data_IF_557383802268
#
_entry.id   IF_557383802268
#
_cell.length_a   1.000
_cell.length_b   1.000
_cell.length_c   1.000
_cell.angle_alpha   90.00
_cell.angle_beta   90.00
_cell.angle_gamma   90.00
#
_symmetry.space_group_name_H-M   'P 1'
#
loop_
_entity.id
_entity.type
_entity.pdbx_description
1 polymer ?
#
# COMPACT_ATOMS: atom_id res chain seq x y z
N UNK A 1 47.31 15.52 -4.03
CA UNK A 1 46.64 14.31 -5.18
C UNK A 1 45.80 13.72 -3.70
N UNK A 2 44.04 13.24 -4.72
CA UNK A 2 42.72 12.97 -3.65
C UNK A 2 42.15 13.99 -3.18
N UNK A 3 41.38 14.94 -3.82
CA UNK A 3 40.00 15.27 -3.46
C UNK A 3 38.96 14.92 -4.76
N UNK A 4 38.93 13.83 -5.00
CA UNK A 4 37.82 13.27 -6.15
C UNK A 4 37.42 12.18 -5.90
N UNK A 5 36.53 11.64 -4.50
CA UNK A 5 35.81 10.68 -4.15
C UNK A 5 34.76 11.53 -3.67
N UNK A 6 33.46 11.68 -4.32
CA UNK A 6 32.26 11.59 -3.96
C UNK A 6 31.28 11.88 -4.69
N UNK A 7 31.16 12.11 -6.19
CA UNK A 7 30.48 12.62 -6.95
C UNK A 7 30.03 11.30 -8.10
N UNK A 8 30.09 10.18 -8.15
CA UNK A 8 29.76 8.85 -8.20
C UNK A 8 28.32 8.28 -7.22
N UNK A 9 28.31 8.71 -6.18
CA UNK A 9 27.13 8.22 -5.23
C UNK A 9 25.66 9.05 -5.87
N UNK A 10 25.96 10.18 -5.71
CA UNK A 10 24.97 11.33 -6.05
C UNK A 10 24.01 10.75 -7.67
N UNK A 11 25.19 10.35 -8.70
CA UNK A 11 25.22 10.35 -9.92
C UNK A 11 24.32 8.73 -9.99
N UNK A 12 24.44 7.81 -9.37
CA UNK A 12 23.60 6.40 -9.33
C UNK A 12 21.79 6.49 -9.33
N UNK A 13 21.60 7.52 -7.77
CA UNK A 13 20.47 8.12 -7.85
C UNK A 13 19.27 8.38 -9.22
N UNK A 14 19.80 8.77 -9.57
CA UNK A 14 18.93 9.79 -10.87
C UNK A 14 18.96 8.60 -12.02
N UNK A 15 19.67 7.28 -12.12
CA UNK A 15 19.17 6.21 -13.71
C UNK A 15 18.44 6.09 -13.78
N UNK A 16 17.14 6.35 -12.90
CA UNK A 16 16.06 5.47 -12.73
C UNK A 16 14.76 6.01 -13.88
N UNK A 17 15.50 7.75 -13.78
CA UNK A 17 14.30 8.97 -14.24
C UNK A 17 14.27 8.91 -16.12
N UNK A 18 13.49 8.49 -16.44
CA UNK A 18 13.04 8.53 -17.86
C UNK A 18 12.92 10.22 -18.22
N UNK A 19 12.78 10.14 -19.35
CA UNK A 19 12.61 12.23 -20.00
C UNK A 19 11.20 12.20 -19.64
N UNK A 20 10.12 11.07 -19.54
CA UNK A 20 8.59 11.63 -19.55
C UNK A 20 8.44 11.50 -18.19
N UNK A 21 9.53 11.63 -17.03
CA UNK A 21 9.25 11.88 -16.02
C UNK A 21 9.40 13.27 -15.30
N UNK A 22 10.02 13.99 -16.58
CA UNK A 22 10.23 15.67 -15.90
C UNK A 22 9.08 16.35 -15.83
N UNK A 23 7.69 16.19 -16.15
CA UNK A 23 6.30 16.94 -15.40
C UNK A 23 6.42 16.14 -14.18
N UNK A 24 6.09 14.68 -13.63
CA UNK A 24 6.39 14.51 -12.27
C UNK A 24 7.12 14.82 -11.36
N UNK A 25 8.71 15.26 -11.64
CA UNK A 25 9.71 15.82 -10.81
C UNK A 25 9.78 17.37 -10.69
N UNK A 26 8.96 17.86 -11.81
CA UNK A 26 8.84 19.29 -11.51
C UNK A 26 7.05 19.76 -10.84
N UNK A 27 6.30 18.81 -10.59
CA UNK A 27 5.42 18.66 -9.87
C UNK A 27 5.95 18.48 -8.15
N UNK A 28 6.58 17.73 -8.31
CA UNK A 28 7.18 17.49 -6.57
C UNK A 28 8.27 17.95 -6.53
N UNK A 29 9.10 18.96 -6.92
CA UNK A 29 9.73 20.20 -6.24
C UNK A 29 8.84 21.18 -6.31
N UNK A 30 7.85 21.76 -7.07
CA UNK A 30 6.91 22.80 -7.03
C UNK A 30 5.93 22.01 -5.21
N UNK A 31 5.73 21.21 -5.12
CA UNK A 31 5.39 20.83 -4.28
C UNK A 31 6.32 21.10 -2.66
N UNK A 32 7.43 20.28 -2.69
CA UNK A 32 8.13 20.42 -2.08
C UNK A 32 8.13 21.78 -1.73
N UNK A 33 8.80 23.06 -2.74
CA UNK A 33 8.67 24.50 -2.37
C UNK A 33 7.47 25.29 -1.81
N UNK A 34 6.40 24.88 -2.20
CA UNK A 34 5.37 24.88 -1.18
C UNK A 34 4.94 24.43 0.43
N UNK A 35 5.40 23.60 0.44
CA UNK A 35 5.41 23.08 1.73
C UNK A 35 6.58 23.32 2.68
N UNK A 36 7.41 23.62 1.98
CA UNK A 36 9.09 24.81 2.68
C UNK A 36 8.37 25.89 3.11
N UNK A 37 8.11 26.43 2.16
CA UNK A 37 7.26 27.87 2.32
C UNK A 37 6.59 27.63 3.31
N UNK A 38 5.36 26.42 3.67
CA UNK A 38 4.09 26.88 4.47
C UNK A 38 4.79 26.50 5.99
N UNK A 39 6.10 25.79 6.53
CA UNK A 39 6.76 25.60 7.97
C UNK A 39 7.58 27.01 7.50
N UNK A 40 8.08 27.38 6.93
CA UNK A 40 8.31 28.67 7.24
C UNK A 40 7.80 29.66 7.97
N UNK A 41 6.81 29.82 6.78
CA UNK A 41 5.12 30.37 7.39
C UNK A 41 5.01 30.37 8.73
N UNK A 42 4.77 28.98 9.22
CA UNK A 42 4.37 28.58 10.45
C UNK A 42 5.05 28.52 11.68
N UNK A 43 6.37 28.79 11.44
CA UNK A 43 7.45 29.46 12.15
C UNK A 43 7.49 30.97 12.55
N UNK A 44 7.50 31.31 11.37
CA UNK A 44 7.18 32.62 11.82
C UNK A 44 5.83 33.47 12.65
N UNK A 45 4.62 32.19 12.42
CA UNK A 45 3.21 32.75 12.94
C UNK A 45 3.69 31.94 14.28
N UNK A 46 4.17 31.58 14.59
CA UNK A 46 4.63 30.58 15.90
C UNK A 46 5.52 31.94 17.01
N UNK A 47 6.09 32.55 16.23
CA UNK A 47 7.20 32.88 16.78
C UNK A 47 6.39 34.54 16.91
N UNK A 48 5.03 34.84 16.17
CA UNK A 48 4.47 36.12 16.31
C UNK A 48 3.60 36.06 17.48
N UNK A 49 3.01 34.54 17.68
CA UNK A 49 1.82 34.05 18.80
C UNK A 49 2.61 34.45 20.03
N UNK A 50 3.76 33.98 19.89
CA UNK A 50 4.58 34.33 22.06
C UNK A 50 4.55 35.95 21.64
N UNK A 51 4.58 36.67 20.63
CA UNK A 51 4.71 38.30 20.67
C UNK A 51 3.11 38.94 21.09
N UNK A 52 2.21 38.10 21.67
CA UNK A 52 1.08 38.43 21.39
C UNK A 52 -0.23 38.56 19.67
N UNK A 53 1.28 38.49 19.07
CA UNK A 53 0.18 38.52 17.21
C UNK A 53 -0.69 37.51 17.29
N UNK A 54 -1.68 37.72 16.75
CA UNK A 54 -2.43 37.18 15.93
C UNK A 54 -2.58 36.44 14.52
N UNK A 55 -2.61 35.19 14.41
CA UNK A 55 -2.57 34.86 13.41
C UNK A 55 -3.77 35.22 12.07
N UNK A 56 -3.50 34.68 11.38
CA UNK A 56 -3.95 34.28 9.73
C UNK A 56 -5.59 33.44 9.68
N UNK A 57 -6.01 33.18 8.34
CA UNK A 57 -7.43 32.26 8.74
C UNK A 57 -6.90 30.82 9.15
N UNK A 58 -5.60 30.51 9.47
CA UNK A 58 -5.39 29.17 10.11
C UNK A 58 -4.20 29.20 10.88
N UNK A 59 -4.60 28.63 11.88
CA UNK A 59 -3.18 28.90 13.24
C UNK A 59 -2.23 28.96 12.40
N UNK A 60 -1.50 28.59 11.64
CA UNK A 60 -0.09 28.05 11.27
C UNK A 60 -0.01 29.42 10.17
N UNK A 61 -0.99 30.43 9.85
CA UNK A 61 -0.74 31.03 8.50
C UNK A 61 -0.52 32.49 9.25
N UNK A 62 0.13 33.34 8.79
CA UNK A 62 0.01 34.59 9.13
C UNK A 62 -0.55 35.72 8.41
N UNK A 63 -0.74 36.60 9.19
CA UNK A 63 -1.89 38.01 8.72
C UNK A 63 -1.25 39.58 8.23
N UNK A 64 -1.80 40.43 7.81
CA UNK A 64 -1.30 41.48 7.28
C UNK A 64 0.22 41.50 6.52
N UNK A 65 0.79 42.40 6.51
CA UNK A 65 2.07 42.19 5.48
C UNK A 65 2.70 41.32 5.36
N UNK A 66 3.03 40.65 6.09
CA UNK A 66 3.46 39.23 6.20
C UNK A 66 2.66 38.04 5.55
N UNK A 67 1.50 37.78 6.31
CA UNK A 67 0.61 37.52 5.03
C UNK A 67 0.53 37.23 3.65
N UNK A 68 0.51 38.82 3.36
CA UNK A 68 0.16 39.12 1.86
C UNK A 68 2.04 39.40 1.13
N UNK A 69 2.81 38.84 1.59
CA UNK A 69 4.05 38.36 1.07
C UNK A 69 4.38 36.62 1.25
N UNK A 70 3.63 35.80 2.34
CA UNK A 70 3.68 34.60 2.34
C UNK A 70 2.66 33.94 0.83
N UNK A 71 1.40 35.06 0.67
CA UNK A 71 -0.06 34.82 -0.43
C UNK A 71 1.16 34.94 -1.70
N UNK A 72 1.97 35.76 -1.75
CA UNK A 72 2.68 36.38 -3.01
C UNK A 72 3.73 34.95 -3.27
N UNK A 73 4.41 34.68 -2.43
CA UNK A 73 5.50 33.50 -2.95
C UNK A 73 4.38 32.46 -3.44
N UNK A 74 3.44 31.58 -2.65
CA UNK A 74 2.90 30.82 -2.76
C UNK A 74 2.14 30.90 -4.44
N UNK A 75 1.50 32.43 -4.85
CA UNK A 75 0.89 32.57 -5.96
C UNK A 75 1.93 32.47 -7.37
N UNK A 76 3.22 33.07 -7.05
CA UNK A 76 3.90 33.11 -7.98
C UNK A 76 4.56 31.71 -8.07
N UNK A 77 4.72 31.22 -7.10
CA UNK A 77 5.39 29.50 -7.09
C UNK A 77 4.13 28.49 -8.02
N UNK A 78 2.39 28.66 -7.62
CA UNK A 78 1.78 27.93 -8.03
C UNK A 78 1.83 28.36 -9.31
N UNK A 79 1.61 29.56 -10.00
CA UNK A 79 1.66 30.06 -11.25
C UNK A 79 3.21 29.44 -12.33
N UNK A 80 4.39 28.92 -11.43
CA UNK A 80 5.82 28.97 -12.12
C UNK A 80 5.17 26.88 -12.27
N UNK A 81 5.06 26.51 -10.83
CA UNK A 81 4.40 25.12 -11.39
C UNK A 81 3.33 24.81 -12.66
N UNK A 82 2.52 25.88 -12.54
CA UNK A 82 1.48 25.17 -13.11
C UNK A 82 1.82 25.68 -15.09
N UNK A 83 2.62 26.58 -15.03
CA UNK A 83 2.92 26.86 -16.03
C UNK A 83 4.12 25.74 -16.70
N UNK A 84 4.73 25.29 -15.98
CA UNK A 84 5.82 24.06 -16.41
C UNK A 84 4.96 22.98 -16.52
N UNK A 85 4.48 23.03 -15.76
CA UNK A 85 3.56 21.45 -15.78
C UNK A 85 2.47 21.43 -17.45
N UNK A 86 1.79 22.34 -17.69
CA UNK A 86 1.15 23.29 -18.60
C UNK A 86 1.97 22.88 -20.35
N UNK A 87 3.30 23.12 -20.27
CA UNK A 87 4.51 22.73 -21.28
C UNK A 87 4.78 21.32 -21.26
N UNK A 88 4.85 21.03 -20.23
CA UNK A 88 5.57 19.52 -20.04
C UNK A 88 4.36 18.19 -20.80
N UNK A 89 2.94 18.68 -20.17
CA UNK A 89 2.10 17.88 -20.41
C UNK A 89 1.76 18.04 -22.43
N UNK A 90 1.93 19.16 -22.98
CA UNK A 90 1.77 19.63 -24.38
C UNK A 90 2.77 18.71 -25.19
N UNK A 91 4.16 18.63 -24.39
CA UNK A 91 5.76 18.00 -24.64
C UNK A 91 5.45 16.61 -24.19
N UNK A 92 4.58 15.84 -23.63
CA UNK A 92 4.59 14.70 -22.77
C UNK A 92 4.47 13.56 -23.97
N UNK A 93 4.24 13.55 -24.92
CA UNK A 93 4.05 12.15 -25.69
C UNK A 93 5.64 12.69 -26.78
N UNK A 94 6.25 13.62 -26.49
CA UNK A 94 7.55 14.13 -27.37
C UNK A 94 8.74 13.26 -26.30
N UNK A 95 8.26 13.31 -25.26
CA UNK A 95 9.06 12.78 -23.79
C UNK A 95 9.24 11.55 -23.81
N UNK A 96 7.51 10.95 -24.24
CA UNK A 96 7.42 9.64 -23.87
C UNK A 96 8.47 8.69 -25.23
N UNK A 97 8.67 9.33 -26.74
CA UNK A 97 9.63 9.18 -27.42
C UNK A 97 10.74 8.87 -27.40
N UNK A 98 11.09 9.52 -26.31
CA UNK A 98 12.68 9.36 -25.65
C UNK A 98 12.98 7.80 -24.99
N UNK A 99 12.12 7.79 -24.27
CA UNK A 99 11.58 6.26 -23.26
C UNK A 99 10.96 4.98 -24.23
N UNK A 100 10.84 5.41 -25.76
CA UNK A 100 10.29 4.18 -26.32
C UNK A 100 11.29 2.98 -26.08
N UNK A 101 10.48 1.85 -25.78
CA UNK A 101 11.57 0.33 -25.73
C UNK A 101 12.29 0.50 -24.83
N UNK A 102 12.09 1.50 -23.45
CA UNK A 102 12.40 1.08 -22.09
C UNK A 102 11.40 0.53 -21.39
N UNK A 103 11.74 -1.07 -20.89
CA UNK A 103 11.06 -1.82 -20.08
C UNK A 103 11.63 -1.29 -18.90
N UNK A 104 10.35 -1.09 -18.03
CA UNK A 104 10.14 -0.81 -16.44
C UNK A 104 11.03 -1.70 -15.56
N UNK A 105 12.02 -1.16 -15.16
CA UNK A 105 12.84 -2.03 -13.76
C UNK A 105 12.24 -1.95 -12.37
N UNK A 106 12.85 -3.45 -11.74
CA UNK A 106 12.31 -2.86 -10.69
C UNK A 106 12.56 -2.34 -9.48
N UNK A 107 13.82 -1.28 -10.35
CA UNK A 107 14.06 -0.31 -9.23
C UNK A 107 13.35 0.71 -9.14
N UNK A 108 13.15 1.04 -10.23
CA UNK A 108 12.20 2.09 -10.43
C UNK A 108 10.72 1.74 -10.30
N UNK A 109 10.15 0.87 -10.34
CA UNK A 109 8.99 0.78 -9.96
C UNK A 109 8.74 0.47 -8.16
N UNK A 110 9.66 0.01 -7.49
CA UNK A 110 10.01 0.09 -6.20
C UNK A 110 10.06 1.49 -5.69
N UNK A 111 11.36 2.37 -6.23
CA UNK A 111 11.20 3.70 -5.81
C UNK A 111 9.40 4.36 -5.93
N UNK A 112 9.18 4.19 -7.01
CA UNK A 112 7.98 4.84 -7.19
C UNK A 112 6.67 4.13 -6.08
N UNK A 113 6.45 3.06 -5.58
CA UNK A 113 5.90 2.45 -5.05
C UNK A 113 6.17 2.79 -3.40
N UNK A 114 7.41 2.76 -3.06
CA UNK A 114 7.50 3.33 -1.59
C UNK A 114 7.38 5.12 -1.86
N UNK A 115 7.24 5.89 -3.09
CA UNK A 115 6.90 7.18 -3.04
C UNK A 115 5.53 7.13 -2.93
N UNK A 116 4.62 6.36 -3.36
CA UNK A 116 3.40 5.91 -3.16
C UNK A 116 2.63 5.44 -1.95
N UNK A 117 3.96 4.71 -1.24
CA UNK A 117 3.10 4.32 0.49
C UNK A 117 3.20 5.17 1.30
N UNK A 118 4.37 6.34 1.03
CA UNK A 118 4.49 7.29 1.69
C UNK A 118 3.61 8.66 1.91
N UNK A 119 3.46 9.10 0.13
CA UNK A 119 2.30 10.25 -0.02
C UNK A 119 1.62 10.08 -1.18
N UNK A 120 1.16 8.63 -1.39
CA UNK A 120 0.50 8.49 -2.80
C UNK A 120 -1.24 9.64 -2.89
N UNK A 121 -1.69 9.26 -1.12
CA UNK A 121 -2.87 10.30 -0.89
C UNK A 121 -2.80 11.28 -1.97
N UNK A 122 -1.78 12.31 -1.59
CA UNK A 122 -1.49 13.26 -2.04
C UNK A 122 -0.90 13.76 -3.64
N UNK A 123 -0.25 12.37 -4.15
CA UNK A 123 -0.11 12.76 -5.49
C UNK A 123 -1.30 12.10 -5.98
N UNK A 124 -2.34 11.31 -6.07
CA UNK A 124 -3.66 11.48 -6.26
C UNK A 124 -4.47 12.46 -6.40
N UNK A 125 -4.14 13.60 -5.07
CA UNK A 125 -5.24 15.00 -4.66
C UNK A 125 -4.46 15.69 -5.89
N UNK A 126 -3.12 15.91 -6.13
CA UNK A 126 -2.26 17.01 -7.17
C UNK A 126 -2.33 16.68 -8.95
N UNK A 127 -2.71 15.46 -9.19
CA UNK A 127 -2.63 14.77 -10.25
C UNK A 127 -1.71 14.59 -10.44
N UNK A 128 -0.48 13.92 -9.67
CA UNK A 128 0.96 13.71 -10.36
C UNK A 128 1.08 12.51 -11.05
N UNK A 129 1.86 12.77 -12.24
CA UNK A 129 2.25 11.36 -12.69
C UNK A 129 2.99 10.45 -12.66
N UNK A 130 3.24 10.41 -10.89
CA UNK A 130 4.32 9.33 -10.29
C UNK A 130 2.47 8.57 -9.51
N UNK A 131 1.87 8.91 -8.97
CA UNK A 131 0.54 8.53 -9.12
C UNK A 131 0.59 6.92 -9.94
N UNK A 132 0.23 6.04 -8.71
CA UNK A 132 0.45 4.16 -9.28
C UNK A 132 -1.13 4.31 -9.58
N UNK A 133 -1.81 4.08 -10.71
CA UNK A 133 -3.01 3.31 -10.81
C UNK A 133 -2.95 1.94 -10.29
N UNK A 134 -4.38 1.56 -10.16
CA UNK A 134 -4.71 0.41 -9.42
C UNK A 134 -4.78 -0.40 -10.90
N UNK A 135 -3.94 -1.68 -10.91
CA UNK A 135 -3.95 -2.53 -12.56
C UNK A 135 -3.77 -3.85 -11.57
N UNK A 136 -3.92 -4.83 -12.53
CA UNK A 136 -4.01 -6.09 -12.27
C UNK A 136 -2.64 -6.71 -13.94
N UNK A 137 -1.73 -7.43 -12.98
CA UNK A 137 -0.60 -7.77 -14.05
C UNK A 137 -0.59 -9.43 -14.03
N UNK A 138 0.04 -9.88 -15.56
CA UNK A 138 0.44 -11.09 -15.51
C UNK A 138 1.33 -11.22 -16.35
N UNK A 139 2.54 -12.58 -15.61
CA UNK A 139 3.56 -12.46 -16.43
C UNK A 139 4.81 -11.02 -16.25
N UNK A 140 4.06 -10.09 -15.29
CA UNK A 140 4.70 -8.72 -15.33
C UNK A 140 3.85 -7.68 -16.31
N UNK A 141 3.04 -7.76 -16.85
CA UNK A 141 2.44 -7.35 -18.20
C UNK A 141 1.08 -6.64 -17.60
N UNK A 142 1.18 -4.99 -17.62
CA UNK A 142 -0.60 -5.15 -17.10
C UNK A 142 -1.47 -5.75 -18.00
N UNK A 143 -2.60 -6.28 -17.54
CA UNK A 143 -3.57 -6.65 -18.23
C UNK A 143 -4.68 -5.69 -18.52
N UNK A 144 -5.38 -5.74 -19.58
CA UNK A 144 -6.44 -5.05 -20.38
C UNK A 144 -7.52 -5.57 -19.94
N UNK A 145 -8.59 -5.26 -18.93
CA UNK A 145 -9.25 -6.12 -18.88
C UNK A 145 -10.63 -5.75 -19.65
N UNK A 146 -10.46 -5.05 -20.69
CA UNK A 146 -11.24 -4.67 -21.40
C UNK A 146 -11.17 -6.05 -22.86
N UNK A 147 -10.22 -6.30 -22.86
CA UNK A 147 -9.89 -6.97 -23.69
C UNK A 147 -8.90 -8.45 -23.59
N UNK A 148 -9.38 -8.90 -22.38
CA UNK A 148 -8.67 -10.48 -22.25
C UNK A 148 -8.70 -11.41 -23.38
N UNK A 149 -10.20 -11.71 -23.80
CA UNK A 149 -10.01 -12.29 -24.83
C UNK A 149 -9.45 -12.52 -26.04
N UNK A 150 -8.74 -11.31 -26.37
CA UNK A 150 -7.97 -11.28 -26.94
C UNK A 150 -6.22 -11.84 -26.80
N UNK A 151 -6.19 -12.93 -25.69
CA UNK A 151 -5.56 -13.75 -25.59
C UNK A 151 -3.97 -13.48 -25.05
N UNK A 152 -4.11 -12.20 -24.41
CA UNK A 152 -3.12 -11.67 -23.24
C UNK A 152 -3.16 -12.80 -22.27
N UNK A 153 -3.55 -14.02 -21.94
CA UNK A 153 -3.61 -15.04 -21.46
C UNK A 153 -3.95 -16.55 -22.07
N UNK A 154 -3.05 -16.56 -22.75
CA UNK A 154 -3.18 -17.93 -23.57
C UNK A 154 -3.49 -19.50 -22.98
N UNK A 155 -3.04 -19.24 -21.21
CA UNK A 155 -3.41 -20.56 -20.66
C UNK A 155 -4.37 -20.08 -19.49
N UNK A 156 -5.31 -19.33 -19.62
CA UNK A 156 -6.18 -19.06 -18.75
C UNK A 156 -7.09 -20.15 -18.25
N UNK A 157 -6.98 -20.63 -16.74
CA UNK A 157 -7.77 -21.42 -16.02
C UNK A 157 -9.52 -20.78 -15.51
N UNK A 158 -10.11 -21.76 -15.01
CA UNK A 158 -11.57 -21.73 -14.64
C UNK A 158 -10.54 -21.33 -13.06
N UNK A 159 -9.54 -21.15 -12.70
CA UNK A 159 -9.22 -21.24 -11.32
C UNK A 159 -8.00 -19.86 -11.41
N UNK A 160 -8.70 -19.05 -10.41
CA UNK A 160 -7.69 -17.61 -10.42
C UNK A 160 -7.12 -17.63 -9.39
N UNK A 161 -6.09 -17.06 -9.04
CA UNK A 161 -5.20 -16.55 -8.25
C UNK A 161 -4.92 -14.98 -8.08
N UNK A 162 -5.26 -14.63 -7.09
CA UNK A 162 -5.18 -13.05 -6.88
C UNK A 162 -3.59 -12.56 -5.90
N UNK A 163 -2.58 -12.30 -6.32
CA UNK A 163 -1.46 -11.70 -5.24
C UNK A 163 -1.43 -10.17 -5.15
N UNK A 164 -1.34 -10.10 -3.33
CA UNK A 164 -1.55 -8.47 -3.48
C UNK A 164 -0.63 -8.41 -2.64
N UNK A 165 0.19 -6.91 -2.73
CA UNK A 165 1.38 -7.05 -2.31
C UNK A 165 0.90 -5.83 -0.96
N UNK A 166 1.73 -5.32 0.07
CA UNK A 166 1.82 -4.99 1.34
C UNK A 166 1.95 -3.70 0.31
N UNK A 167 2.16 -2.71 1.88
CA UNK A 167 2.74 -1.51 1.63
C UNK A 167 3.91 -1.30 1.46
N UNK A 168 4.66 -0.03 0.72
CA UNK A 168 5.30 0.77 -0.55
C UNK A 168 6.00 -0.96 -1.26
N UNK A 169 5.01 -1.54 -1.48
CA UNK A 169 5.97 -2.42 -2.35
C UNK A 169 5.14 -2.36 -3.98
N UNK A 170 5.06 -3.66 -4.69
CA UNK A 170 4.48 -3.56 -6.01
C UNK A 170 4.51 -4.93 -6.15
N UNK A 171 3.86 -5.53 -7.21
CA UNK A 171 3.25 -6.90 -7.99
C UNK A 171 4.55 -7.51 -8.33
N UNK A 172 5.66 -7.25 -8.67
CA UNK A 172 6.93 -7.93 -8.73
C UNK A 172 8.00 -8.27 -7.76
N UNK A 173 7.69 -8.17 -6.08
CA UNK A 173 7.98 -8.20 -5.17
C UNK A 173 7.51 -9.46 -4.52
N UNK A 174 6.48 -10.15 -5.20
CA UNK A 174 6.01 -11.70 -5.21
C UNK A 174 7.52 -12.46 -5.67
N UNK A 175 7.99 -12.32 -6.43
CA UNK A 175 9.47 -12.92 -6.78
C UNK A 175 10.44 -12.69 -5.93
N UNK A 176 11.13 -13.17 -4.74
CA UNK A 176 12.01 -13.14 -4.14
C UNK A 176 13.01 -14.17 -4.02
N UNK A 177 13.58 -14.24 -3.17
CA UNK A 177 14.33 -15.01 -3.19
C UNK A 177 14.71 -16.23 -1.77
N UNK A 178 15.17 -16.92 -1.97
CA UNK A 178 15.70 -18.04 -0.70
C UNK A 178 16.51 -18.70 -0.59
N UNK A 179 17.78 -18.34 -0.04
CA UNK A 179 19.40 -19.02 -0.19
C UNK A 179 19.61 -19.70 -1.56
N UNK A 180 19.60 -18.20 -2.46
CA UNK A 180 20.09 -17.99 -3.40
C UNK A 180 18.99 -18.68 -4.54
N UNK A 181 17.55 -19.21 -4.61
CA UNK A 181 16.68 -19.68 -5.12
C UNK A 181 15.66 -19.00 -5.86
N UNK A 182 15.09 -18.59 -6.80
CA UNK A 182 14.30 -17.86 -6.67
C UNK A 182 13.15 -18.64 -6.49
N UNK A 183 12.01 -17.99 -5.92
CA UNK A 183 10.60 -18.52 -4.83
C UNK A 183 9.42 -17.41 -5.37
N UNK A 184 8.43 -17.80 -5.64
CA UNK A 184 7.24 -16.90 -6.17
C UNK A 184 6.42 -17.94 -6.10
N UNK A 185 5.72 -17.21 -4.72
CA UNK A 185 4.17 -18.39 -4.02
C UNK A 185 3.18 -18.62 -4.91
N UNK A 186 2.81 -17.83 -6.57
CA UNK A 186 1.96 -17.63 -6.96
C UNK A 186 2.42 -18.90 -8.46
N UNK A 187 3.65 -18.37 -8.45
CA UNK A 187 4.18 -19.61 -9.86
C UNK A 187 4.18 -20.87 -9.36
N UNK A 188 4.21 -20.98 -7.59
CA UNK A 188 4.47 -22.67 -7.90
C UNK A 188 3.22 -23.31 -7.29
N UNK A 189 2.04 -22.42 -6.92
CA UNK A 189 0.78 -23.06 -6.84
C UNK A 189 -0.07 -22.72 -8.34
N UNK A 190 0.81 -22.42 -9.44
CA UNK A 190 0.24 -22.57 -10.48
C UNK A 190 0.83 -23.80 -11.10
N UNK A 191 1.80 -24.53 -10.75
CA UNK A 191 2.22 -25.84 -11.35
C UNK A 191 1.81 -26.76 -10.62
N UNK A 192 1.35 -26.76 -9.30
CA UNK A 192 1.08 -27.73 -8.60
C UNK A 192 -0.72 -28.17 -8.08
N UNK A 193 -1.45 -26.53 -8.25
CA UNK A 193 -2.74 -26.77 -8.38
C UNK A 193 -3.57 -26.26 -9.44
N UNK A 194 -2.99 -25.42 -10.70
CA UNK A 194 -3.30 -25.31 -11.62
C UNK A 194 -4.13 -23.92 -11.37
N UNK A 195 -3.69 -23.20 -11.08
CA UNK A 195 -3.90 -22.25 -10.62
C UNK A 195 -3.58 -20.53 -11.94
N UNK A 196 -4.16 -19.77 -12.19
CA UNK A 196 -3.83 -18.75 -13.01
C UNK A 196 -3.21 -17.62 -12.42
N UNK A 197 -1.95 -17.32 -11.65
CA UNK A 197 -1.63 -16.23 -11.41
C UNK A 197 -1.73 -14.89 -11.59
N UNK A 198 -2.53 -13.71 -10.86
CA UNK A 198 -1.98 -12.63 -11.31
C UNK A 198 -1.87 -11.58 -10.16
N UNK A 199 -1.19 -10.41 -10.34
CA UNK A 199 -0.98 -9.47 -9.21
C UNK A 199 -1.32 -8.01 -9.16
N UNK A 200 -1.58 -7.76 -7.76
CA UNK A 200 -2.03 -6.46 -7.96
C UNK A 200 -1.39 -5.60 -7.83
N UNK A 201 -0.57 -4.48 -8.61
CA UNK A 201 -0.52 -3.48 -8.25
C UNK A 201 -1.10 -1.64 -7.79
N UNK A 202 -1.02 -1.62 -7.17
CA UNK A 202 -1.56 -0.16 -6.33
C UNK A 202 -1.02 0.77 -5.56
N UNK A 203 -1.67 1.77 -5.45
CA UNK A 203 -1.35 2.91 -4.77
C UNK A 203 -1.90 2.91 -3.07
N UNK A 204 -0.46 2.48 -2.53
CA UNK A 204 -0.66 2.28 -0.89
C UNK A 204 -0.78 3.12 0.11
N UNK A 205 -0.65 4.50 -0.16
CA UNK A 205 -0.41 5.59 0.07
C UNK A 205 -2.43 5.89 0.02
N UNK A 206 -3.21 5.31 -0.38
CA UNK A 206 -4.69 5.77 -0.49
C UNK A 206 -5.07 4.69 0.95
N UNK A 207 -6.40 5.35 1.35
CA UNK A 207 -7.45 5.04 2.38
C UNK A 207 -7.18 3.44 2.03
N UNK A 208 -7.07 2.49 3.03
CA UNK A 208 -7.87 0.69 2.76
C UNK A 208 -9.00 0.60 1.98
N UNK A 209 -9.92 1.70 2.33
CA UNK A 209 -11.00 1.36 1.96
C UNK A 209 -11.36 2.13 0.37
N UNK A 210 -10.77 3.15 0.07
CA UNK A 210 -10.80 3.43 -1.58
C UNK A 210 -9.98 2.47 -2.44
N UNK A 211 -8.75 1.90 -1.90
CA UNK A 211 -8.19 0.42 -2.27
C UNK A 211 -9.21 -0.68 -2.70
N UNK A 212 -10.00 -1.04 -1.16
CA UNK A 212 -10.89 -1.84 -1.22
C UNK A 212 -12.12 -1.61 -2.38
N UNK A 213 -13.12 -0.62 -2.37
CA UNK A 213 -13.81 -0.29 -3.52
C UNK A 213 -13.31 -0.62 -5.19
N UNK A 214 -12.05 -0.03 -5.26
CA UNK A 214 -10.80 0.38 -6.99
C UNK A 214 -10.69 -1.61 -6.72
N UNK A 215 -10.32 -2.16 -6.11
CA UNK A 215 -9.93 -3.50 -6.03
C UNK A 215 -11.73 -4.13 -6.30
N UNK A 216 -12.77 -4.00 -5.56
CA UNK A 216 -14.08 -4.39 -6.14
C UNK A 216 -14.56 -4.21 -7.35
N UNK A 217 -14.66 -3.37 -7.77
CA UNK A 217 -14.81 -2.81 -9.14
C UNK A 217 -13.66 -3.53 -10.46
N UNK A 218 -12.71 -3.72 -10.12
CA UNK A 218 -11.74 -4.18 -10.74
C UNK A 218 -11.73 -5.99 -10.90
N UNK A 219 -12.66 -6.47 -9.32
CA UNK A 219 -12.28 -7.81 -9.39
C UNK A 219 -13.90 -8.29 -10.30
N UNK A 220 -15.01 -7.51 -10.55
CA UNK A 220 -16.16 -7.49 -10.94
C UNK A 220 -15.82 -7.34 -12.58
N UNK A 221 -15.24 -6.86 -13.38
CA UNK A 221 -14.76 -6.35 -14.53
C UNK A 221 -13.65 -8.01 -14.93
N UNK A 222 -12.54 -8.09 -13.86
CA UNK A 222 -11.96 -9.21 -14.08
C UNK A 222 -12.79 -10.95 -14.21
N UNK A 223 -13.81 -11.05 -12.97
CA UNK A 223 -14.76 -12.03 -13.37
C UNK A 223 -15.58 -12.21 -14.80
N UNK A 224 -16.38 -10.68 -15.22
CA UNK A 224 -16.90 -10.71 -16.06
C UNK A 224 -16.34 -10.84 -17.65
N UNK A 225 -15.12 -10.30 -17.69
CA UNK A 225 -14.15 -10.55 -19.16
C UNK A 225 -13.05 -11.60 -19.07
N UNK A 226 -12.98 -12.43 -17.87
CA UNK A 226 -11.99 -13.40 -18.03
C UNK A 226 -12.15 -14.59 -19.36
N UNK A 227 -10.91 -15.81 -19.97
CA UNK A 227 -11.46 -15.70 -20.89
C UNK A 227 -11.88 -17.22 -20.40
N UNK A 228 -12.33 -17.89 -19.47
CA UNK A 228 -13.37 -19.09 -19.30
C UNK A 228 -13.91 -18.86 -17.75
N UNK A 229 -15.38 -18.81 -18.14
CA UNK A 229 -15.81 -19.09 -16.66
C UNK A 229 -14.95 -19.28 -15.36
N UNK A 230 -14.93 -18.41 -14.51
CA UNK A 230 -13.93 -18.87 -13.30
C UNK A 230 -15.25 -19.56 -12.26
N UNK A 231 -14.63 -20.62 -12.01
CA UNK A 231 -15.28 -21.65 -10.71
C UNK A 231 -14.88 -21.12 -9.55
N UNK A 232 -13.22 -20.98 -9.43
CA UNK A 232 -12.45 -20.71 -8.23
C UNK A 232 -11.50 -19.57 -8.56
N UNK A 233 -12.09 -18.58 -7.82
CA UNK A 233 -10.97 -17.49 -7.47
C UNK A 233 -10.41 -17.55 -5.81
N UNK A 234 -9.33 -17.10 -5.78
CA UNK A 234 -8.30 -17.15 -4.53
C UNK A 234 -7.80 -15.77 -4.59
N UNK A 235 -7.72 -15.58 -3.31
CA UNK A 235 -6.46 -14.56 -2.68
C UNK A 235 -5.62 -14.70 -1.75
N UNK A 236 -4.28 -14.43 -2.30
CA UNK A 236 -3.19 -14.40 -1.65
C UNK A 236 -2.36 -12.87 -1.22
N UNK A 237 -2.96 -12.55 0.01
CA UNK A 237 -2.54 -11.30 0.42
C UNK A 237 -1.82 -10.89 1.59
N UNK A 238 -0.78 -10.03 1.22
CA UNK A 238 0.67 -9.45 2.10
C UNK A 238 0.29 -8.25 3.05
N UNK A 239 0.43 -8.31 4.12
CA UNK A 239 0.31 -7.53 4.91
C UNK A 239 -0.68 -6.25 4.73
N UNK A 240 -0.85 -5.23 4.44
CA UNK A 240 -1.95 -4.52 3.85
C UNK A 240 -2.63 -4.68 3.20
N UNK A 241 -1.90 -5.58 2.17
CA UNK A 241 -2.84 -6.22 1.18
C UNK A 241 -4.01 -7.18 1.69
N UNK A 242 -4.13 -7.71 2.83
CA UNK A 242 -5.23 -8.14 3.34
C UNK A 242 -6.59 -7.45 4.01
N UNK A 243 -6.14 -6.21 4.27
CA UNK A 243 -7.06 -5.01 4.73
C UNK A 243 -7.48 -4.92 3.55
N UNK A 244 -7.53 -4.25 2.32
CA UNK A 244 -7.46 -4.09 0.93
C UNK A 244 -8.34 -5.19 0.38
N UNK A 245 -7.99 -6.70 0.61
CA UNK A 245 -8.91 -7.91 0.45
C UNK A 245 -10.00 -7.83 1.19
N UNK A 246 -10.23 -7.87 2.24
CA UNK A 246 -10.95 -7.51 2.96
C UNK A 246 -12.21 -6.37 3.11
N UNK A 247 -11.77 -5.10 2.84
CA UNK A 247 -12.66 -4.05 2.34
C UNK A 247 -13.08 -4.24 1.33
N UNK A 248 -12.08 -5.06 -0.20
CA UNK A 248 -12.77 -4.98 -1.61
C UNK A 248 -14.39 -6.47 -1.59
N UNK A 249 -14.17 -7.14 -0.71
CA UNK A 249 -15.42 -8.72 -0.25
C UNK A 249 -16.22 -7.50 0.43
N UNK A 250 -16.12 -6.56 1.33
CA UNK A 250 -17.18 -5.66 2.22
C UNK A 250 -17.88 -4.93 1.08
N UNK A 251 -16.89 -4.33 0.35
CA UNK A 251 -17.58 -3.32 -0.82
C UNK A 251 -18.70 -4.08 -2.12
N UNK A 252 -17.79 -5.43 -2.42
CA UNK A 252 -18.61 -5.95 -3.12
C UNK A 252 -19.69 -7.09 -2.85
N UNK A 253 -20.07 -7.12 -1.61
CA UNK A 253 -21.06 -7.39 -1.22
C UNK A 253 -22.22 -6.19 -0.03
N UNK A 254 -21.51 -5.15 -0.12
CA UNK A 254 -22.74 -3.85 -0.04
C UNK A 254 -22.86 -3.40 -1.08
N UNK A 255 -22.42 -3.49 -2.65
CA UNK A 255 -22.82 -3.30 -3.84
C UNK A 255 -23.81 -4.65 -4.50
N UNK A 256 -23.72 -5.91 -3.98
CA UNK A 256 -24.51 -6.57 -4.55
C UNK A 256 -23.90 -7.11 -5.80
N UNK A 257 -22.40 -7.39 -6.29
CA UNK A 257 -21.56 -7.65 -6.99
C UNK A 257 -21.63 -8.90 -7.19
N UNK A 258 -21.11 -9.66 -8.28
CA UNK A 258 -21.19 -11.07 -8.76
C UNK A 258 -19.66 -11.48 -8.41
N UNK A 259 -18.58 -11.13 -8.40
CA UNK A 259 -17.32 -11.41 -8.06
C UNK A 259 -17.31 -11.91 -6.87
N UNK A 260 -17.87 -11.69 -5.70
CA UNK A 260 -17.87 -12.31 -4.25
C UNK A 260 -17.76 -13.80 -4.10
N UNK A 261 -18.96 -14.36 -4.46
CA UNK A 261 -19.59 -16.03 -4.94
C UNK A 261 -18.47 -16.69 -5.70
N UNK A 262 -17.63 -16.18 -6.80
CA UNK A 262 -16.47 -16.89 -6.96
C UNK A 262 -15.43 -16.66 -6.32
N UNK A 263 -15.32 -16.22 -5.30
CA UNK A 263 -14.00 -16.35 -4.21
C UNK A 263 -14.30 -17.10 -3.39
N UNK A 264 -13.40 -18.50 -3.38
CA UNK A 264 -13.47 -19.07 -2.02
C UNK A 264 -12.50 -19.70 -1.07
N UNK A 265 -11.50 -18.86 -1.62
CA UNK A 265 -10.25 -18.79 -0.74
C UNK A 265 -9.66 -17.39 -0.15
N UNK A 266 -9.28 -16.61 1.22
CA UNK A 266 -8.64 -15.44 1.13
C UNK A 266 -7.86 -15.76 2.60
N UNK A 267 -6.28 -15.80 1.95
CA UNK A 267 -4.81 -15.85 3.09
C UNK A 267 -4.65 -14.52 3.38
N UNK A 268 -4.22 -14.23 4.34
CA UNK A 268 -3.63 -13.18 5.11
C UNK A 268 -2.21 -13.67 5.29
N UNK A 269 -0.76 -13.02 5.10
CA UNK A 269 -0.03 -13.29 5.51
C UNK A 269 0.61 -12.03 5.96
N UNK A 270 0.90 -11.85 7.65
CA UNK A 270 1.26 -11.12 7.99
C UNK A 270 -0.08 -10.15 8.15
N UNK A 271 -1.17 -10.10 7.96
CA UNK A 271 -1.85 -9.01 7.83
C UNK A 271 -1.94 -8.25 9.28
N UNK A 272 -1.82 -6.86 9.16
CA UNK A 272 -2.00 -6.11 10.91
C UNK A 272 -3.84 -6.04 10.71
N UNK A 273 -4.36 -6.89 10.98
CA UNK A 273 -5.89 -7.06 11.19
C UNK A 273 -6.38 -5.72 12.08
N UNK A 274 -5.72 -5.90 13.65
CA UNK A 274 -5.90 -5.03 14.41
C UNK A 274 -4.63 -4.04 14.34
N UNK A 275 -4.37 -3.43 13.40
CA UNK A 275 -2.96 -2.67 13.27
C UNK A 275 -1.68 -2.86 13.92
N UNK A 276 -0.91 -1.85 13.46
CA UNK A 276 0.69 -2.70 13.73
C UNK A 276 1.37 -0.99 14.34
N UNK A 277 2.13 -0.89 15.44
CA UNK A 277 2.95 0.00 16.28
C UNK A 277 3.79 0.96 15.02
N UNK A 278 2.68 2.19 14.50
CA UNK A 278 3.10 2.80 13.70
C UNK A 278 4.86 3.55 13.99
N UNK A 279 4.89 3.35 15.25
CA UNK A 279 6.23 3.98 15.59
C UNK A 279 7.68 3.26 14.82
N UNK A 280 7.21 1.58 15.28
CA UNK A 280 8.37 0.67 14.56
C UNK A 280 8.35 1.18 12.76
N UNK A 281 7.28 1.50 12.19
CA UNK A 281 7.32 1.81 10.98
C UNK A 281 8.30 3.38 10.74
N UNK A 282 8.71 3.76 11.48
CA UNK A 282 8.94 5.58 11.49
C UNK A 282 10.48 5.21 12.37
N UNK A 283 10.81 4.22 12.59
CA UNK A 283 12.38 4.25 13.30
C UNK A 283 13.09 4.19 12.06
N UNK A 284 12.85 3.98 10.85
CA UNK A 284 13.22 3.63 9.44
C UNK A 284 13.35 4.88 8.75
N UNK A 285 12.36 5.81 9.05
CA UNK A 285 11.82 6.92 8.04
C UNK A 285 11.49 8.29 9.24
N UNK A 286 11.94 8.47 10.35
CA UNK A 286 11.93 9.23 10.87
C UNK A 286 10.75 10.48 11.46
N UNK A 287 11.36 10.58 13.21
CA UNK A 287 10.93 12.00 13.40
C UNK A 287 10.28 12.12 15.03
N UNK A 288 10.41 11.78 15.74
CA UNK A 288 9.88 12.83 16.89
C UNK A 288 10.44 13.82 16.73
N UNK A 289 8.91 14.57 17.04
CA UNK A 289 8.81 16.36 16.94
C UNK A 289 7.75 16.76 17.55
N UNK A 290 7.75 17.03 18.33
CA UNK A 290 6.19 17.77 18.68
C UNK A 290 5.59 18.45 20.07
N UNK A 291 6.91 18.61 20.62
CA UNK A 291 6.72 19.13 22.57
C UNK A 291 6.64 20.45 22.55
N UNK A 292 6.83 20.85 21.51
CA UNK A 292 6.75 22.87 21.74
C UNK A 292 6.16 23.68 20.75
N UNK A 293 5.78 24.83 20.89
CA UNK A 293 5.26 25.54 20.49
C UNK A 293 5.91 26.11 18.75
N UNK A 294 7.27 26.17 19.35
CA UNK A 294 8.10 26.20 18.47
C UNK A 294 8.97 25.02 17.53
N UNK A 295 8.28 24.26 18.26
CA UNK A 295 8.32 22.97 16.90
C UNK A 295 6.76 22.58 16.57
N UNK A 296 6.09 22.81 16.77
CA UNK A 296 4.57 22.76 16.14
C UNK A 296 4.68 22.70 14.58
N UNK A 297 5.37 23.53 14.13
CA UNK A 297 5.49 23.92 12.38
C UNK A 297 6.00 22.98 11.59
N UNK A 298 7.13 21.87 12.36
CA UNK A 298 7.34 21.02 11.81
C UNK A 298 6.66 19.73 12.15
N UNK A 299 5.48 19.89 12.50
CA UNK A 299 4.47 18.64 12.28
C UNK A 299 3.94 18.33 10.83
N UNK A 300 3.83 19.47 10.13
CA UNK A 300 3.58 18.83 8.82
C UNK A 300 4.86 17.98 7.68
N UNK A 301 5.94 17.77 8.65
CA UNK A 301 6.62 16.58 8.60
C UNK A 301 6.33 15.93 8.98
N UNK A 302 5.57 15.73 10.49
CA UNK A 302 5.29 14.26 10.88
C UNK A 302 3.36 13.39 10.04
N UNK A 303 2.93 14.77 9.26
CA UNK A 303 1.98 14.52 8.64
C UNK A 303 2.47 13.72 7.60
N UNK A 304 3.82 14.08 6.91
CA UNK A 304 3.87 13.46 5.38
C UNK A 304 3.61 11.25 5.44
N UNK A 305 2.85 11.05 7.17
CA UNK A 305 2.14 9.77 6.36
C UNK A 305 1.32 9.72 5.70
N UNK A 306 0.72 9.01 4.97
CA UNK A 306 -0.38 8.70 4.12
C UNK A 306 -1.13 8.59 4.53
N UNK A 307 -2.50 8.68 4.01
CA UNK A 307 -3.98 7.81 4.29
C UNK A 307 -3.67 6.48 4.72
N UNK A 308 -2.85 5.13 3.82
CA UNK A 308 -2.90 3.93 4.09
C UNK A 308 -2.03 3.66 5.18
N UNK A 309 -0.94 4.44 5.60
CA UNK A 309 -0.11 4.59 6.29
C UNK A 309 -0.94 4.57 7.82
N UNK A 310 -1.57 5.73 8.17
CA UNK A 310 -2.67 6.24 8.90
C UNK A 310 -3.95 4.96 9.11
N UNK A 311 -4.16 3.94 8.03
CA UNK A 311 -5.48 3.42 8.18
C UNK A 311 -4.34 1.86 9.16
N UNK A 312 -3.34 1.75 9.00
CA UNK A 312 -2.65 0.41 9.86
C UNK A 312 -2.56 1.04 11.16
N UNK A 313 -2.81 2.02 12.00
CA UNK A 313 -2.72 2.42 13.12
C UNK A 313 -3.70 0.86 13.85
N UNK A 314 -4.87 1.17 13.20
CA UNK A 314 -5.90 0.10 13.82
C UNK A 314 -6.65 -1.10 12.74
N UNK A 315 -5.84 -1.05 11.64
CA UNK A 315 -6.65 -1.78 10.51
C UNK A 315 -7.94 -1.28 10.09
N UNK A 316 -7.85 -0.06 9.66
CA UNK A 316 -9.50 0.30 8.79
C UNK A 316 -9.48 0.06 7.63
N UNK A 317 -11.05 -0.72 7.35
CA UNK A 317 -11.56 -1.55 6.37
C UNK A 317 -12.35 -0.66 5.70
N UNK A 318 -13.17 0.29 6.01
CA UNK A 318 -14.19 0.81 5.66
C UNK A 318 -14.37 2.44 5.65
N UNK A 319 -14.71 2.70 4.54
CA UNK A 319 -14.72 4.27 5.53
C UNK A 319 -15.19 5.33 6.52
N UNK A 320 -16.28 4.58 7.05
CA UNK A 320 -16.75 5.12 8.18
C UNK A 320 -15.35 5.14 9.27
N UNK A 321 -14.71 4.37 9.37
CA UNK A 321 -13.25 4.26 10.11
C UNK A 321 -12.57 5.69 10.30
N UNK A 322 -12.44 6.39 9.43
CA UNK A 322 -11.57 6.92 9.11
C UNK A 322 -12.57 8.87 8.89
N UNK A 323 -13.56 8.45 8.03
CA UNK A 323 -14.23 9.90 7.64
C UNK A 323 -14.78 10.83 9.19
N UNK A 324 -14.66 11.92 8.88
CA UNK A 324 -15.24 13.10 10.05
C UNK A 324 -13.89 12.69 10.98
N UNK A 325 -12.58 12.60 10.95
CA UNK A 325 -11.81 12.34 11.73
C UNK A 325 -10.59 13.02 11.24
N UNK A 326 -10.23 13.16 11.96
CA UNK A 326 -8.30 13.92 12.13
C UNK A 326 -7.44 12.60 12.02
N UNK A 327 -7.11 12.20 10.98
CA UNK A 327 -6.10 11.13 11.25
C UNK A 327 -4.88 10.82 11.94
N UNK A 328 -4.32 12.30 12.46
CA UNK A 328 -3.55 12.33 12.55
C UNK A 328 -3.45 12.58 14.56
N UNK A 329 -4.82 12.88 14.74
CA UNK A 329 -5.23 12.56 16.08
C UNK A 329 -5.03 11.85 16.60
N UNK A 330 -4.38 11.59 18.05
CA UNK A 330 -4.66 10.35 18.86
C UNK A 330 -5.54 9.75 19.65
N UNK A 331 -6.83 9.21 19.04
CA UNK A 331 -7.80 8.55 19.60
C UNK A 331 -7.85 7.28 19.92
N UNK A 332 -8.82 6.57 21.06
CA UNK A 332 -8.84 5.13 21.08
C UNK A 332 -9.66 4.42 19.88
N UNK A 333 -9.60 3.43 19.45
CA UNK A 333 -9.77 2.98 18.50
C UNK A 333 -11.85 2.85 18.34
N UNK A 334 -12.28 3.35 17.69
CA UNK A 334 -13.74 3.39 17.61
C UNK A 334 -14.02 3.04 16.27
N UNK A 335 -13.25 1.97 15.37
CA UNK A 335 -13.75 1.69 13.90
C UNK A 335 -15.06 0.78 14.34
N UNK A 336 -15.99 0.27 13.52
CA UNK A 336 -16.95 -0.70 13.10
C UNK A 336 -16.51 -1.80 13.26
N UNK A 337 -16.53 -2.79 13.74
CA UNK A 337 -16.17 -4.18 13.64
C UNK A 337 -16.71 -4.96 12.07
N UNK A 338 -16.04 -5.49 11.18
CA UNK A 338 -16.20 -6.06 10.09
C UNK A 338 -15.57 -7.47 10.26
N UNK A 339 -16.88 -8.47 10.31
CA UNK A 339 -16.18 -9.84 10.10
C UNK A 339 -15.41 -10.34 8.85
N UNK A 340 -15.11 -11.63 9.69
CA UNK A 340 -14.87 -12.31 8.36
C UNK A 340 -15.52 -12.27 7.23
N UNK A 341 -15.16 -12.82 6.13
CA UNK A 341 -16.58 -12.89 4.85
C UNK A 341 -17.65 -14.33 4.88
N UNK A 342 -18.70 -14.57 5.38
CA UNK A 342 -19.28 -15.71 5.14
C UNK A 342 -19.20 -16.47 3.76
N UNK A 343 -19.82 -17.90 4.18
CA UNK A 343 -18.97 -18.46 2.96
C UNK A 343 -17.47 -18.99 2.01
N UNK A 344 -16.67 -18.14 2.65
CA UNK A 344 -15.21 -17.83 2.21
C UNK A 344 -14.40 -18.21 3.63
N UNK A 345 -13.56 -19.25 2.62
CA UNK A 345 -12.54 -19.78 3.62
C UNK A 345 -11.23 -19.12 3.95
N UNK A 346 -11.36 -18.59 5.46
CA UNK A 346 -10.19 -17.35 5.65
C UNK A 346 -9.24 -18.15 6.32
N UNK A 347 -8.15 -17.65 5.82
CA UNK A 347 -6.57 -18.44 6.42
C UNK A 347 -5.87 -16.78 6.76
N UNK A 348 -5.34 -17.63 7.83
CA UNK A 348 -4.08 -16.63 8.58
C UNK A 348 -2.65 -17.58 8.91
N UNK A 349 -1.91 -16.57 8.19
CA UNK A 349 -0.30 -16.89 8.76
C UNK A 349 0.25 -16.04 9.07
N UNK A 350 0.15 -16.30 10.64
CA UNK A 350 1.58 -14.66 11.29
C UNK A 350 2.73 -15.76 11.47
N UNK A 351 3.57 -14.72 11.53
CA UNK A 351 5.41 -15.15 11.75
C UNK A 351 5.81 -14.40 13.06
N UNK A 352 6.83 -14.60 13.35
CA UNK A 352 7.39 -14.33 14.67
C UNK A 352 9.31 -14.67 14.59
N UNK A 353 9.72 -13.69 15.18
CA UNK A 353 11.48 -13.65 14.85
C UNK A 353 11.90 -14.44 16.22
N UNK A 354 11.02 -14.46 17.00
CA UNK A 354 11.15 -15.38 18.68
C UNK A 354 11.23 -16.88 18.16
N UNK A 355 12.30 -17.83 18.99
CA UNK A 355 12.42 -19.23 18.87
C UNK A 355 11.04 -19.85 19.62
N UNK A 356 10.38 -20.86 18.64
CA UNK A 356 9.00 -21.39 19.79
C UNK A 356 9.08 -21.87 20.89
N UNK A 357 10.43 -21.96 21.57
CA UNK A 357 10.38 -22.37 23.58
C UNK A 357 9.84 -20.96 24.21
N UNK A 358 9.25 -19.64 23.85
CA UNK A 358 9.58 -18.49 24.29
C UNK A 358 8.21 -18.64 24.62
N UNK A 359 7.58 -18.74 25.82
CA UNK A 359 6.02 -18.58 26.66
C UNK A 359 5.76 -17.06 26.44
N UNK A 360 6.43 -16.17 27.04
CA UNK A 360 6.71 -14.71 27.07
C UNK A 360 6.64 -13.60 25.68
N UNK A 361 7.18 -14.45 24.80
CA UNK A 361 7.13 -13.45 23.41
C UNK A 361 6.49 -14.26 22.83
N UNK A 362 5.56 -15.31 22.54
CA UNK A 362 4.73 -15.15 22.51
C UNK A 362 3.06 -14.32 21.87
N UNK A 363 3.08 -14.04 22.35
CA UNK A 363 2.06 -12.56 22.91
C UNK A 363 2.29 -11.46 22.39
N UNK A 364 3.42 -10.96 22.19
CA UNK A 364 4.02 -9.37 22.06
C UNK A 364 5.24 -9.46 20.47
N UNK A 365 5.59 -10.44 20.14
CA UNK A 365 6.81 -10.30 19.35
C UNK A 365 6.20 -10.79 18.23
N UNK A 366 5.94 -9.99 17.32
CA UNK A 366 5.46 -10.28 16.04
C UNK A 366 6.88 -10.56 15.07
N UNK A 367 6.36 -10.43 13.43
CA UNK A 367 7.75 -10.56 12.56
C UNK A 367 8.41 -9.15 12.01
N UNK A 368 8.64 -8.76 13.66
CA UNK A 368 9.26 -7.11 13.26
C UNK A 368 8.37 -6.08 12.46
N UNK A 369 7.32 -6.18 12.22
CA UNK A 369 6.55 -5.02 11.70
C UNK A 369 4.83 -5.17 12.63
N UNK A 370 4.44 -6.13 12.28
CA UNK A 370 2.92 -6.92 12.71
C UNK A 370 2.69 -7.59 13.76
N UNK A 371 2.14 -7.05 14.94
CA UNK A 371 1.97 -8.11 16.52
C UNK A 371 1.72 -9.30 15.95
N UNK A 372 1.88 -10.35 16.75
CA UNK A 372 1.16 -12.18 16.57
C UNK A 372 -0.06 -11.69 16.48
N UNK A 373 -0.65 -11.52 17.70
CA UNK A 373 -2.32 -11.10 17.88
C UNK A 373 -2.69 -10.53 16.71
N UNK A 374 -2.38 -9.54 16.43
CA UNK A 374 -2.91 -8.91 15.50
C UNK A 374 -2.85 -9.33 13.76
N UNK A 375 -1.78 -10.13 13.52
CA UNK A 375 -2.02 -11.09 12.84
C UNK A 375 -2.92 -12.23 12.29
N UNK A 376 -3.15 -12.90 13.34
CA UNK A 376 -3.94 -13.79 13.78
C UNK A 376 -5.42 -13.25 14.21
N UNK A 377 -5.93 -12.33 14.30
CA UNK A 377 -7.35 -11.70 14.12
C UNK A 377 -7.30 -11.55 15.61
N UNK A 378 -6.85 -11.68 16.53
CA UNK A 378 -7.11 -11.57 17.68
C UNK A 378 -7.01 -10.19 18.60
N UNK A 379 -8.32 -10.02 19.20
CA UNK A 379 -8.69 -8.29 19.78
C UNK A 379 -9.50 -8.83 21.23
N UNK A 380 -8.86 -7.56 21.93
CA UNK A 380 -9.92 -7.85 23.39
C UNK A 380 -11.17 -7.34 23.23
N UNK A 381 -11.54 -6.85 22.26
CA UNK A 381 -12.99 -6.09 21.92
C UNK A 381 -13.68 -7.39 21.12
N UNK A 382 -15.00 -8.17 21.15
CA UNK A 382 -14.98 -8.97 20.91
C UNK A 382 -15.82 -8.70 19.48
N UNK A 383 -16.22 -7.41 19.38
CA UNK A 383 -16.56 -6.84 18.25
C UNK A 383 -15.96 -7.07 16.84
N UNK A 384 -14.31 -6.65 17.51
CA UNK A 384 -13.72 -6.57 16.16
C UNK A 384 -12.40 -7.86 16.37
N UNK A 385 -12.72 -9.05 17.04
CA UNK A 385 -12.21 -9.87 16.99
C UNK A 385 -12.41 -11.14 15.94
N UNK A 386 -11.77 -11.10 14.92
CA UNK A 386 -12.13 -11.99 13.94
C UNK A 386 -11.84 -13.51 13.90
N UNK A 387 -12.96 -14.38 13.88
CA UNK A 387 -13.01 -15.31 13.84
C UNK A 387 -12.42 -16.45 13.17
N UNK A 388 -11.18 -16.67 12.87
CA UNK A 388 -10.40 -17.56 12.22
C UNK A 388 -10.50 -18.90 12.42
N UNK A 389 -10.62 -19.87 12.10
CA UNK A 389 -10.97 -21.84 12.28
C UNK A 389 -8.87 -21.85 12.81
N UNK A 390 -9.32 -22.69 14.31
CA UNK A 390 -7.64 -23.01 14.84
C UNK A 390 -7.33 -23.78 12.96
N UNK A 391 -7.79 -24.99 12.75
CA UNK A 391 -7.01 -25.23 11.23
C UNK A 391 -6.54 -24.41 10.15
N UNK A 392 -7.49 -23.47 10.12
CA UNK A 392 -6.99 -22.16 9.34
C UNK A 392 -6.12 -21.23 9.67
N UNK A 393 -5.16 -21.08 10.92
CA UNK A 393 -4.12 -20.61 11.29
C UNK A 393 -2.69 -21.02 11.58
N UNK A 394 -1.58 -20.41 10.83
CA UNK A 394 -0.85 -21.07 11.15
C UNK A 394 0.52 -19.80 11.71
N UNK A 395 1.28 -20.59 12.35
CA UNK A 395 2.41 -19.60 13.23
C UNK A 395 3.64 -19.90 12.48
N UNK A 396 4.89 -19.67 11.96
CA UNK A 396 5.89 -19.40 11.36
C UNK A 396 7.00 -18.59 12.43
N UNK A 397 7.57 -19.47 13.06
CA UNK A 397 9.22 -19.07 14.62
C UNK A 397 10.15 -18.37 13.34
N UNK A 398 11.07 -17.70 14.14
CA UNK A 398 12.16 -17.47 13.31
C UNK A 398 12.28 -16.84 12.07
N UNK A 399 10.82 -15.67 11.98
CA UNK A 399 10.76 -15.69 10.62
C UNK A 399 10.27 -13.95 10.75
N UNK A 400 10.30 -13.52 9.83
CA UNK A 400 10.44 -11.87 9.77
C UNK A 400 9.57 -11.63 8.80
N UNK A 401 8.82 -10.41 8.83
CA UNK A 401 7.72 -9.88 7.83
C UNK A 401 7.95 -10.18 6.18
N UNK A 402 8.82 -9.88 5.76
CA UNK A 402 9.22 -10.04 4.51
C UNK A 402 9.85 -11.50 4.33
N UNK A 403 10.07 -12.34 5.11
CA UNK A 403 10.55 -13.57 4.71
C UNK A 403 9.08 -14.86 4.21
N UNK A 404 7.97 -14.12 5.02
CA UNK A 404 6.47 -14.64 4.21
C UNK A 404 6.72 -14.61 2.82
N UNK A 405 6.95 -13.89 1.68
CA UNK A 405 7.06 -13.57 0.47
C UNK A 405 7.42 -14.59 0.02
N UNK A 406 8.82 -15.68 0.27
CA UNK A 406 9.32 -15.89 -0.11
C UNK A 406 10.12 -17.64 0.26
N UNK A 407 9.60 -17.75 1.90
CA UNK A 407 10.05 -18.66 2.40
C UNK A 407 8.92 -19.95 2.01
N UNK A 408 10.31 -21.08 1.31
CA UNK A 408 9.48 -22.19 1.20
C UNK A 408 8.25 -22.90 1.55
N UNK A 409 8.76 -22.48 3.47
CA UNK A 409 7.44 -23.61 4.23
C UNK A 409 6.32 -22.79 4.41
N UNK A 410 6.33 -21.24 3.83
CA UNK A 410 4.98 -20.20 3.34
C UNK A 410 3.79 -20.99 2.10
N UNK A 411 4.95 -21.48 0.86
CA UNK A 411 4.22 -22.06 -0.52
C UNK A 411 4.17 -23.36 -0.10
N UNK A 412 4.40 -24.49 0.82
CA UNK A 412 3.88 -25.56 1.01
C UNK A 412 2.39 -25.88 2.46
N UNK A 413 2.64 -24.44 2.97
CA UNK A 413 1.16 -24.46 4.02
C UNK A 413 0.29 -23.88 2.96
N UNK A 414 0.37 -22.86 2.24
CA UNK A 414 -0.15 -22.28 0.85
C UNK A 414 -0.75 -23.33 -0.26
N UNK A 415 -0.03 -24.38 -0.80
CA UNK A 415 -0.59 -25.92 -1.13
C UNK A 415 -1.30 -26.63 -0.19
N UNK A 416 -0.98 -26.95 0.73
CA UNK A 416 -2.00 -27.45 1.63
C UNK A 416 -3.42 -27.14 1.89
N UNK A 417 -3.60 -25.93 2.12
CA UNK A 417 -4.30 -25.29 2.47
C UNK A 417 -5.39 -25.03 0.99
N UNK A 418 -4.98 -24.62 -0.35
CA UNK A 418 -5.89 -24.53 -1.46
C UNK A 418 -5.94 -26.06 -1.89
N UNK A 419 -5.13 -26.68 -1.59
CA UNK A 419 -5.39 -28.21 -2.17
C UNK A 419 -6.76 -29.18 -1.60
N UNK A 420 -6.72 -28.83 -0.46
CA UNK A 420 -8.10 -29.73 0.38
C UNK A 420 -9.52 -29.06 0.27
N UNK A 421 -9.60 -27.61 -0.50
CA UNK A 421 -10.94 -27.74 -0.87
C UNK A 421 -11.37 -27.75 -2.62
N UNK A 422 -10.30 -28.74 -3.11
CA UNK A 422 -10.66 -29.30 -4.03
C UNK A 422 -11.37 -30.61 -4.13
N UNK A 423 -11.19 -31.06 -3.13
CA UNK A 423 -11.58 -32.49 -2.30
C UNK A 423 -13.00 -32.11 -1.38
N UNK A 424 -13.38 -31.07 -1.55
CA UNK A 424 -14.58 -31.03 -0.80
C UNK A 424 -16.04 -31.21 -1.94
N UNK A 425 -15.79 -30.82 -3.55
CA UNK A 425 -16.94 -30.83 -3.94
C UNK A 425 -16.93 -32.52 -4.90
N UNK A 426 -15.60 -33.41 -4.91
CA UNK A 426 -15.39 -34.36 -5.26
C UNK A 426 -16.76 -35.67 -4.17
N UNK A 427 -16.95 -35.45 -3.08
CA UNK A 427 -17.86 -36.25 -2.20
C UNK A 427 -19.32 -35.58 -2.00
N UNK A 428 -19.76 -35.92 -2.80
CA UNK A 428 -21.31 -35.65 -2.57
C UNK A 428 -22.27 -36.40 -3.57
#
# INVERSE_FOLDING_TARGET
MEFLVDNQASTKRFKHFYASDLRGIGQLVTQAAISTTRIAEGVHQSVWRTMGVPGGSTPDRTRGLTGFVYKNIYKITELLGNGIDKVLENKQPWLESFDEGKKETLERISVLSALNGVMGDRLVEQDNQFAIPMSIYYQQEPLSLDDLHAGQIPQATSKVLLMIHGLCMNDRLWQGEHDGVEVDHGLQLSASLGYTPVYLRYNTGLHTSQNGRQLSDLLEQLVKNWPTPIEELSIVAHSMGGLVARSAVYYGQEQAMTWPDTLKNLVFLGTPHHGAPLERIGNKLGIILSKTPYTAPFNLLSNLRSSGITDLRYGNVIDQDWQGVDRFHNKPDGRIGVPLPQGIECFAIAATTATQRSVLAERLIGDGLVPLNSALGYHSVDEHHLMFAEPSQKIFYEMNHNQLLSDPQVTQQLELWLANNVKSEDTK
#
